data_IF_187661076826
#
_entry.id   IF_187661076826
#
_cell.length_a   1.000
_cell.length_b   1.000
_cell.length_c   1.000
_cell.angle_alpha   90.00
_cell.angle_beta   90.00
_cell.angle_gamma   90.00
#
_symmetry.space_group_name_H-M   'P 1'
#
loop_
_entity.id
_entity.type
_entity.pdbx_description
1 polymer ?
#
# COMPACT_ATOMS: atom_id res chain seq x y z
N UNK A 1 -15.27 5.14 2.59
CA UNK A 1 -16.36 5.97 2.38
C UNK A 1 -16.15 7.31 3.04
N UNK A 2 -16.00 8.64 3.18
CA UNK A 2 -15.00 9.79 3.76
C UNK A 2 -16.12 10.72 4.19
N UNK A 3 -15.58 11.33 4.94
CA UNK A 3 -16.48 12.37 6.02
C UNK A 3 -15.67 13.94 5.80
N UNK A 4 -15.98 14.63 5.56
CA UNK A 4 -15.89 16.55 5.26
C UNK A 4 -16.41 17.14 5.54
N UNK A 5 -15.81 17.99 6.18
CA UNK A 5 -16.31 19.63 5.70
C UNK A 5 -17.19 19.77 4.69
N UNK A 6 -17.91 20.96 4.38
CA UNK A 6 -18.25 21.60 2.82
C UNK A 6 -18.29 22.82 3.04
N UNK A 7 -17.35 23.31 1.96
CA UNK A 7 -16.81 24.45 1.08
C UNK A 7 -17.38 24.97 0.36
N UNK A 8 -18.36 25.75 0.69
CA UNK A 8 -19.10 26.21 -0.50
C UNK A 8 -18.17 27.46 -1.54
N UNK A 9 -17.45 27.78 -0.96
CA UNK A 9 -16.95 28.87 -1.91
C UNK A 9 -15.26 28.54 -2.02
N UNK A 10 -15.24 27.29 -2.50
CA UNK A 10 -13.86 27.29 -3.38
C UNK A 10 -13.54 27.40 -4.67
N UNK A 11 -12.88 28.49 -4.78
CA UNK A 11 -12.06 28.83 -6.31
C UNK A 11 -11.41 27.62 -6.91
N UNK A 12 -10.66 27.24 -7.84
CA UNK A 12 -9.70 26.37 -8.70
C UNK A 12 -8.56 26.98 -8.14
N UNK A 13 -8.10 27.75 -7.78
CA UNK A 13 -6.97 28.70 -6.77
C UNK A 13 -6.59 27.42 -5.35
N UNK A 14 -7.48 27.50 -4.90
CA UNK A 14 -7.84 27.19 -3.94
C UNK A 14 -7.80 25.89 -3.19
N UNK A 15 -7.55 24.71 -4.23
CA UNK A 15 -8.18 23.64 -4.63
C UNK A 15 -6.60 22.97 -3.75
N UNK A 16 -5.76 23.36 -3.75
CA UNK A 16 -3.97 23.10 -3.60
C UNK A 16 -3.74 23.45 -1.94
N UNK A 17 -4.58 24.59 -1.58
CA UNK A 17 -4.35 25.02 -0.41
C UNK A 17 -4.98 23.91 1.06
N UNK A 18 -5.80 23.42 0.90
CA UNK A 18 -6.19 22.25 1.83
C UNK A 18 -6.66 20.64 1.24
N UNK A 19 -6.73 19.69 2.08
CA UNK A 19 -6.87 18.15 1.74
C UNK A 19 -8.85 18.39 1.68
N UNK A 20 -9.05 19.17 2.55
CA UNK A 20 -10.93 19.75 2.57
C UNK A 20 -11.04 20.16 1.71
N UNK A 21 -10.23 21.29 0.50
CA UNK A 21 -10.96 21.61 -0.60
C UNK A 21 -11.19 21.02 -1.62
N UNK A 22 -9.67 19.47 -1.60
CA UNK A 22 -9.75 19.02 -3.21
C UNK A 22 -11.18 18.08 -2.86
N UNK A 23 -11.50 17.72 -1.46
CA UNK A 23 -12.32 16.44 -1.66
C UNK A 23 -13.72 17.79 -1.74
N UNK A 24 -13.96 18.94 -1.27
CA UNK A 24 -15.09 19.49 -1.93
C UNK A 24 -14.86 19.56 -3.32
N UNK A 25 -14.11 19.93 -3.95
CA UNK A 25 -13.73 19.73 -5.38
C UNK A 25 -14.22 19.07 -6.52
N UNK A 26 -13.90 17.78 -5.78
CA UNK A 26 -14.15 16.40 -6.00
C UNK A 26 -15.27 16.01 -6.23
N UNK A 27 -16.06 16.48 -4.95
CA UNK A 27 -17.43 16.43 -4.94
C UNK A 27 -18.46 17.09 -6.26
N UNK A 28 -18.10 18.40 -5.99
CA UNK A 28 -18.61 19.48 -7.10
C UNK A 28 -18.58 19.13 -8.22
N UNK A 29 -17.39 18.49 -8.89
CA UNK A 29 -16.93 18.38 -9.99
C UNK A 29 -17.64 16.63 -10.69
N UNK A 30 -18.26 16.09 -9.49
CA UNK A 30 -19.38 15.11 -9.73
C UNK A 30 -17.90 13.70 -9.54
N UNK A 31 -16.60 13.99 -9.22
CA UNK A 31 -15.83 12.21 -8.58
C UNK A 31 -16.00 11.75 -7.44
N UNK A 32 -17.15 12.26 -6.36
CA UNK A 32 -17.63 11.96 -5.42
C UNK A 32 -19.49 12.35 -5.52
N UNK A 33 -19.55 11.48 -4.70
CA UNK A 33 -21.51 11.39 -4.28
C UNK A 33 -21.51 11.98 -2.79
N UNK A 34 -22.45 12.66 -2.65
CA UNK A 34 -22.47 12.57 -1.16
C UNK A 34 -24.10 11.39 -1.05
N UNK A 35 -23.56 10.49 0.23
CA UNK A 35 -24.30 9.12 0.88
C UNK A 35 -25.27 9.68 2.16
N UNK A 36 -24.55 10.62 2.86
CA UNK A 36 -24.99 10.94 4.32
C UNK A 36 -24.52 12.57 4.34
N UNK A 37 -25.65 13.32 4.93
CA UNK A 37 -25.50 14.57 5.57
C UNK A 37 -25.63 14.94 6.94
N UNK A 38 -24.99 15.47 7.18
CA UNK A 38 -24.68 15.61 8.96
C UNK A 38 -24.24 17.29 9.24
N UNK A 39 -24.91 17.48 10.37
CA UNK A 39 -24.23 18.64 11.16
C UNK A 39 -23.74 18.65 12.13
N UNK A 40 -22.51 19.54 12.34
CA UNK A 40 -21.50 19.34 13.42
C UNK A 40 -20.84 20.37 14.05
N UNK A 41 -20.94 21.42 14.93
CA UNK A 41 -20.65 22.30 15.51
C UNK A 41 -20.76 23.67 14.60
N UNK A 42 -22.15 23.62 14.05
CA UNK A 42 -22.74 24.46 12.98
C UNK A 42 -21.91 24.53 11.38
N UNK A 43 -21.62 23.75 11.54
CA UNK A 43 -20.55 22.69 9.85
C UNK A 43 -21.48 21.66 9.43
N UNK A 44 -21.16 21.96 8.17
CA UNK A 44 -22.35 21.12 7.06
C UNK A 44 -21.16 19.87 7.17
N UNK A 45 -21.10 18.91 7.17
CA UNK A 45 -20.52 17.50 7.12
C UNK A 45 -21.09 16.45 6.16
N UNK A 46 -20.38 15.93 4.94
CA UNK A 46 -20.63 14.87 3.84
C UNK A 46 -20.29 13.75 4.15
N UNK A 47 -20.81 12.87 4.34
CA UNK A 47 -20.66 11.38 4.34
C UNK A 47 -20.06 11.12 2.63
N UNK A 48 -19.06 11.40 1.39
CA UNK A 48 -18.94 10.89 0.24
C UNK A 48 -18.35 9.89 0.35
N UNK A 49 -19.02 9.35 -1.15
CA UNK A 49 -18.18 7.84 -1.70
C UNK A 49 -18.18 8.28 -3.36
N UNK A 50 -17.19 6.69 -3.88
CA UNK A 50 -17.48 7.16 -5.12
C UNK A 50 -18.88 6.96 -6.00
N UNK A 51 -19.35 7.74 -7.06
CA UNK A 51 -20.43 7.84 -7.34
C UNK A 51 -21.36 6.27 -8.08
N UNK A 52 -20.11 5.84 -8.91
CA UNK A 52 -20.02 4.56 -9.99
C UNK A 52 -18.54 4.08 -10.60
N UNK A 53 -19.32 2.58 -11.19
CA UNK A 53 -17.62 1.91 -11.37
C UNK A 53 -16.82 2.92 -12.61
N UNK A 54 -17.47 3.75 -13.28
CA UNK A 54 -16.54 4.07 -14.83
C UNK A 54 -15.87 5.40 -13.54
N UNK A 55 -16.09 6.33 -12.92
CA UNK A 55 -15.24 7.16 -11.52
C UNK A 55 -14.53 6.14 -10.75
N UNK A 56 -14.90 5.15 -10.28
CA UNK A 56 -13.73 3.91 -9.88
C UNK A 56 -12.73 3.81 -10.65
N UNK A 57 -13.31 3.29 -11.60
CA UNK A 57 -11.95 2.66 -13.36
C UNK A 57 -11.01 4.39 -13.07
N UNK A 58 -11.39 5.50 -13.26
CA UNK A 58 -10.41 6.69 -13.44
C UNK A 58 -9.58 6.83 -12.36
N UNK A 59 -9.96 6.72 -11.12
CA UNK A 59 -9.18 6.70 -9.58
C UNK A 59 -8.21 5.77 -9.61
N UNK A 60 -8.81 4.35 -10.05
CA UNK A 60 -7.75 3.83 -9.99
C UNK A 60 -6.92 3.32 -11.27
N UNK A 61 -6.96 3.69 -12.63
CA UNK A 61 -5.73 4.17 -13.38
C UNK A 61 -5.17 5.43 -13.31
N UNK A 62 -5.57 6.04 -12.13
CA UNK A 62 -4.73 7.73 -12.14
C UNK A 62 -3.95 7.14 -11.15
N UNK A 63 -4.01 6.27 -9.82
CA UNK A 63 -3.25 5.92 -9.02
C UNK A 63 -1.98 5.15 -9.90
N UNK A 64 -2.62 3.84 -10.65
CA UNK A 64 -1.67 3.14 -11.12
C UNK A 64 -0.50 3.63 -11.72
N UNK A 65 -1.31 4.87 -12.62
CA UNK A 65 -0.29 5.73 -13.56
C UNK A 65 0.38 6.25 -13.01
N UNK A 66 0.13 6.98 -11.44
CA UNK A 66 1.14 7.36 -10.62
C UNK A 66 2.07 6.78 -9.93
N UNK A 67 1.92 5.57 -9.54
CA UNK A 67 2.84 4.21 -9.04
C UNK A 67 3.28 3.40 -10.30
N UNK A 68 3.11 4.02 -11.30
CA UNK A 68 3.88 3.72 -12.30
C UNK A 68 5.04 4.63 -12.95
N UNK A 69 4.53 5.77 -12.33
CA UNK A 69 5.69 6.75 -12.98
C UNK A 69 6.56 6.86 -11.10
N UNK A 70 6.24 7.24 -10.87
CA UNK A 70 7.19 6.85 -9.42
C UNK A 70 8.00 5.79 -9.10
N UNK A 71 7.72 4.50 -9.44
CA UNK A 71 8.37 3.13 -9.34
C UNK A 71 9.68 3.01 -10.26
N UNK A 72 9.07 3.64 -12.02
CA UNK A 72 9.92 3.57 -12.80
C UNK A 72 11.32 4.52 -12.87
N UNK A 73 11.23 5.79 -12.03
CA UNK A 73 12.09 6.12 -11.34
C UNK A 73 12.88 6.15 -9.89
N UNK A 74 12.32 5.07 -9.17
CA UNK A 74 13.10 4.91 -7.89
C UNK A 74 13.71 3.41 -8.47
N UNK A 75 15.43 3.98 -7.91
CA UNK A 75 16.12 2.75 -8.07
C UNK A 75 15.98 1.78 -6.73
N UNK A 76 15.71 0.63 -7.34
CA UNK A 76 15.24 -0.65 -6.35
C UNK A 76 16.80 -1.42 -6.31
N UNK A 77 17.89 -1.18 -6.79
CA UNK A 77 18.87 -1.86 -6.26
C UNK A 77 19.61 -1.81 -4.86
N UNK A 78 19.19 -0.98 -3.99
CA UNK A 78 19.67 -1.04 -2.62
C UNK A 78 18.63 -2.22 -1.87
N UNK A 79 17.23 -1.97 -2.68
CA UNK A 79 16.21 -2.76 -1.73
C UNK A 79 16.66 -4.50 -1.93
N UNK A 80 16.95 -4.99 -3.57
CA UNK A 80 16.87 -5.97 -4.03
C UNK A 80 18.82 -6.44 -2.96
N UNK A 81 19.63 -5.73 -3.14
CA UNK A 81 20.66 -5.72 -2.36
C UNK A 81 20.30 -5.92 -0.73
N UNK A 82 19.69 -5.41 -0.07
CA UNK A 82 19.56 -5.39 1.25
C UNK A 82 18.39 -7.23 1.28
N UNK A 83 17.72 -7.51 0.50
CA UNK A 83 16.95 -8.47 0.68
C UNK A 83 18.13 -10.00 0.25
N UNK A 84 19.08 -9.90 -0.59
CA UNK A 84 19.93 -10.82 -1.06
C UNK A 84 20.93 -10.83 0.21
N UNK A 85 21.46 -9.74 0.53
CA UNK A 85 21.68 -9.61 1.90
C UNK A 85 21.25 -10.50 3.14
N UNK A 86 20.13 -10.00 3.27
CA UNK A 86 19.04 -10.43 4.63
C UNK A 86 19.20 -9.45 5.38
N UNK A 87 19.63 -8.61 4.86
CA UNK A 87 19.49 -6.75 5.68
C UNK A 87 18.33 -6.52 5.82
N UNK A 88 17.66 -6.90 6.73
CA UNK A 88 15.88 -6.28 7.16
C UNK A 88 16.21 -5.31 7.99
N UNK A 89 17.15 -4.28 8.15
CA UNK A 89 16.74 -2.61 8.62
C UNK A 89 17.00 -2.07 7.30
N UNK A 90 17.89 -2.48 6.66
CA UNK A 90 17.98 -1.60 5.16
C UNK A 90 16.97 -1.74 4.58
N UNK A 91 16.09 -3.28 4.51
CA UNK A 91 15.35 -3.74 3.37
C UNK A 91 14.21 -2.55 4.36
N UNK A 92 13.80 -2.44 5.10
CA UNK A 92 12.92 -2.20 6.26
C UNK A 92 12.56 0.02 5.69
N UNK A 93 13.86 0.19 6.23
CA UNK A 93 14.21 1.64 5.75
C UNK A 93 14.26 2.19 4.36
N UNK A 94 14.38 1.36 3.46
CA UNK A 94 14.04 2.01 2.39
C UNK A 94 12.73 1.80 1.93
N UNK A 95 11.63 0.46 2.30
CA UNK A 95 10.72 0.31 1.88
C UNK A 95 9.67 1.26 3.02
N UNK A 96 9.95 1.89 3.92
CA UNK A 96 9.56 3.03 5.06
C UNK A 96 9.61 4.19 4.47
N UNK A 97 10.60 3.94 3.76
CA UNK A 97 11.07 5.88 3.11
C UNK A 97 9.90 5.75 2.19
N UNK A 98 10.14 4.66 1.31
CA UNK A 98 8.78 4.87 -0.31
C UNK A 98 7.43 5.18 0.33
N UNK A 99 6.96 4.66 1.46
CA UNK A 99 5.98 4.58 1.88
C UNK A 99 5.62 5.80 2.52
N UNK A 100 6.44 6.65 2.98
CA UNK A 100 6.18 8.20 3.73
C UNK A 100 5.72 9.05 2.84
N UNK A 101 6.48 8.90 1.44
CA UNK A 101 6.48 9.85 0.10
C UNK A 101 5.31 9.45 -0.34
N UNK A 102 3.97 8.44 -0.15
CA UNK A 102 3.14 7.59 -0.82
C UNK A 102 1.70 7.97 -0.06
N UNK A 103 1.76 8.18 1.14
CA UNK A 103 0.77 7.84 2.09
C UNK A 103 0.64 8.74 2.90
N UNK A 104 -1.12 9.23 3.48
CA UNK A 104 -1.24 9.73 4.07
C UNK A 104 -1.52 8.59 5.85
N UNK A 105 -1.09 8.83 6.71
CA UNK A 105 -1.33 7.91 7.78
C UNK A 105 -2.33 7.18 8.23
N UNK A 106 -3.57 6.65 7.35
CA UNK A 106 -4.77 6.65 7.62
C UNK A 106 -4.98 5.17 7.33
N UNK A 107 -4.60 4.65 6.65
CA UNK A 107 -5.09 3.32 5.83
C UNK A 107 -4.17 2.36 5.97
N UNK A 108 -4.62 1.50 7.45
CA UNK A 108 -4.31 0.51 8.37
C UNK A 108 -4.12 -1.09 7.61
N UNK A 109 -5.37 -0.74 6.32
CA UNK A 109 -5.80 -2.08 5.40
C UNK A 109 -4.43 -2.51 4.98
N UNK A 110 -4.29 -4.34 5.19
CA UNK A 110 -3.50 -5.15 4.40
C UNK A 110 -3.16 -5.11 3.09
N UNK A 111 -4.63 -4.65 2.39
CA UNK A 111 -4.74 -4.62 1.30
C UNK A 111 -3.86 -3.76 0.65
N UNK A 112 -3.68 -2.77 0.87
CA UNK A 112 -2.83 -1.73 0.45
C UNK A 112 -1.50 -1.83 0.83
N UNK A 113 -0.97 -2.26 1.41
CA UNK A 113 0.69 -2.46 1.90
C UNK A 113 0.93 -3.75 0.80
N UNK A 114 0.04 -4.85 0.41
CA UNK A 114 0.28 -5.79 -0.22
C UNK A 114 -0.19 -4.96 -1.85
N UNK A 115 -0.77 -4.79 -2.08
CA UNK A 115 -0.97 -3.41 -3.54
C UNK A 115 0.52 -2.87 -3.30
N UNK A 116 0.80 -1.86 -2.58
CA UNK A 116 1.90 -1.09 -2.34
C UNK A 116 3.08 -2.16 -3.06
N UNK A 117 3.35 -3.38 -2.19
CA UNK A 117 4.64 -4.06 -1.97
C UNK A 117 4.98 -4.77 -3.58
N UNK A 118 4.09 -5.22 -4.26
CA UNK A 118 3.71 -5.67 -5.01
C UNK A 118 3.70 -4.41 -6.02
N UNK A 119 3.48 -3.45 -6.81
CA UNK A 119 3.48 -2.45 -6.93
C UNK A 119 5.42 -2.07 -7.43
N UNK A 120 5.88 -2.27 -5.88
CA UNK A 120 7.18 -1.47 -5.46
C UNK A 120 8.17 -2.82 -6.50
N UNK A 121 7.87 -3.83 -5.93
CA UNK A 121 8.82 -5.01 -6.36
C UNK A 121 8.85 -4.91 -7.73
N UNK A 122 7.27 -5.05 -8.27
CA UNK A 122 7.51 -5.33 -10.23
C UNK A 122 8.31 -5.05 -10.94
N UNK A 123 9.37 -2.80 -10.12
CA UNK A 123 10.31 -2.98 -10.95
C UNK A 123 11.87 -3.51 -10.79
N UNK A 124 11.72 -4.45 -9.81
CA UNK A 124 12.82 -5.10 -9.58
C UNK A 124 13.11 -6.68 -10.78
N UNK A 125 13.71 -6.19 -11.46
CA UNK A 125 13.56 -6.69 -13.08
C UNK A 125 14.26 -7.49 -13.33
N UNK A 126 15.10 -8.38 -12.39
CA UNK A 126 15.80 -10.05 -12.34
C UNK A 126 14.54 -10.85 -11.61
N UNK A 127 13.25 -10.64 -11.58
CA UNK A 127 12.15 -11.50 -10.58
C UNK A 127 10.58 -11.07 -11.28
N UNK A 128 10.62 -12.16 -11.58
CA UNK A 128 8.89 -12.32 -12.29
C UNK A 128 7.97 -12.39 -10.57
N UNK A 129 7.08 -11.69 -11.04
CA UNK A 129 6.36 -11.53 -9.18
C UNK A 129 5.15 -11.95 -9.84
N UNK A 130 5.04 -13.16 -8.67
CA UNK A 130 3.02 -13.73 -8.73
C UNK A 130 2.88 -13.41 -7.39
N UNK A 131 1.88 -12.63 -7.46
CA UNK A 131 0.65 -12.21 -6.46
C UNK A 131 -0.81 -12.71 -6.57
N UNK A 132 -1.41 -13.40 -5.70
CA UNK A 132 -2.26 -14.38 -5.74
C UNK A 132 -3.19 -13.90 -4.70
N UNK A 133 -4.26 -12.92 -4.67
CA UNK A 133 -5.13 -11.38 -4.25
C UNK A 133 -6.75 -12.89 -4.52
N UNK A 134 -6.84 -13.80 -5.06
CA UNK A 134 -7.90 -14.87 -4.73
C UNK A 134 -8.32 -15.88 -4.51
N UNK A 135 -7.65 -16.28 -3.49
CA UNK A 135 -7.44 -17.67 -2.98
C UNK A 135 -7.56 -17.69 -2.01
N UNK A 136 -8.07 -18.05 -0.56
CA UNK A 136 -8.03 -18.55 0.64
C UNK A 136 -7.82 -19.72 0.33
N UNK A 137 -7.41 -20.00 1.63
CA UNK A 137 -6.24 -20.64 2.29
C UNK A 137 -5.27 -21.57 1.66
N UNK A 138 -3.80 -20.84 1.75
CA UNK A 138 -3.02 -21.94 1.21
C UNK A 138 -2.01 -21.49 0.22
N UNK A 139 -1.88 -20.01 -0.17
CA UNK A 139 -1.06 -19.42 -1.14
C UNK A 139 -0.19 -18.32 -0.50
N UNK A 140 0.72 -17.98 -1.05
CA UNK A 140 2.07 -16.75 -0.29
C UNK A 140 1.19 -15.70 -1.30
N UNK A 141 1.31 -14.32 -0.13
CA UNK A 141 0.74 -13.07 -0.58
C UNK A 141 1.20 -12.68 -2.05
N UNK A 142 2.93 -12.84 -1.94
CA UNK A 142 3.79 -12.13 -3.09
C UNK A 142 4.92 -13.53 -3.32
N UNK A 143 5.40 -13.74 -4.52
CA UNK A 143 6.24 -14.96 -4.57
C UNK A 143 7.37 -13.69 -5.87
N UNK A 144 8.55 -14.07 -5.57
CA UNK A 144 9.33 -13.37 -6.36
C UNK A 144 9.99 -14.39 -6.75
N UNK A 145 9.71 -14.73 -7.96
CA UNK A 145 10.54 -15.65 -8.80
C UNK A 145 11.78 -15.46 -9.92
N UNK A 146 13.12 -16.28 -9.17
CA UNK A 146 13.95 -15.38 -10.24
C UNK A 146 14.02 -15.86 -11.96
N UNK A 147 14.40 -15.24 -12.45
CA UNK A 147 14.75 -15.51 -14.29
C UNK A 147 15.54 -16.65 -14.01
N UNK A 148 16.19 -16.74 -13.39
CA UNK A 148 18.11 -17.53 -13.31
C UNK A 148 17.46 -18.66 -12.11
N UNK A 149 17.73 -19.62 -12.65
CA UNK A 149 18.09 -20.99 -11.52
C UNK A 149 19.12 -20.61 -10.66
N UNK A 150 20.29 -19.89 -10.60
CA UNK A 150 21.02 -19.50 -9.89
C UNK A 150 20.91 -18.56 -8.55
N UNK A 151 19.63 -17.53 -8.85
CA UNK A 151 19.06 -16.72 -7.40
C UNK A 151 17.98 -17.73 -6.91
N UNK A 152 18.00 -17.50 -5.55
CA UNK A 152 16.68 -17.54 -4.65
C UNK A 152 15.41 -16.74 -5.22
N UNK A 153 14.66 -17.67 -4.75
CA UNK A 153 13.52 -17.16 -5.11
C UNK A 153 12.60 -16.81 -3.56
N UNK A 154 12.13 -15.86 -3.96
CA UNK A 154 11.59 -15.37 -1.85
C UNK A 154 10.21 -14.97 -1.96
N UNK A 155 9.20 -15.69 -0.82
CA UNK A 155 8.09 -15.62 -0.23
C UNK A 155 8.13 -14.40 0.87
N UNK A 156 6.74 -13.79 -0.11
CA UNK A 156 6.82 -12.53 1.11
C UNK A 156 5.26 -12.91 1.75
N UNK A 157 5.50 -12.88 3.47
CA UNK A 157 3.55 -12.90 3.69
C UNK A 157 3.75 -11.42 4.39
N UNK A 158 2.66 -10.76 4.17
CA UNK A 158 2.56 -9.62 5.33
C UNK A 158 1.51 -9.93 5.99
N UNK A 159 1.33 -9.04 6.74
CA UNK A 159 0.23 -8.83 7.85
C UNK A 159 0.36 -7.45 8.43
N UNK A 160 -0.51 -6.99 8.73
CA UNK A 160 -0.87 -5.66 9.49
C UNK A 160 -1.14 -5.54 10.96
N UNK A 161 -0.41 -5.12 11.39
CA UNK A 161 -0.28 -4.58 13.33
C UNK A 161 -1.23 -3.55 12.96
N UNK A 162 -2.67 -3.12 14.38
CA UNK A 162 -2.72 -2.32 14.52
C UNK A 162 -2.37 -1.46 15.56
N UNK A 163 -1.19 -2.33 16.56
CA UNK A 163 -0.64 -1.61 17.93
C UNK A 163 1.15 -2.44 17.61
N UNK A 164 1.88 -1.80 17.95
CA UNK A 164 3.35 -2.33 18.08
C UNK A 164 3.84 -3.34 18.99
N UNK A 165 3.66 -3.64 19.52
CA UNK A 165 3.27 -4.66 20.45
C UNK A 165 2.88 -6.41 19.97
N UNK A 166 1.63 -5.90 18.84
CA UNK A 166 1.44 -7.52 18.04
C UNK A 166 2.15 -7.18 17.16
N UNK A 167 3.26 -6.64 16.54
CA UNK A 167 4.16 -6.75 15.23
C UNK A 167 5.17 -8.14 15.85
N UNK A 168 5.83 -8.71 16.54
CA UNK A 168 6.60 -9.95 17.00
C UNK A 168 5.69 -10.84 16.63
N UNK A 169 4.37 -11.05 17.24
CA UNK A 169 3.57 -11.82 17.13
C UNK A 169 3.01 -12.14 15.47
N UNK A 170 2.96 -11.02 14.68
CA UNK A 170 2.15 -10.95 13.62
C UNK A 170 3.54 -11.65 12.44
N UNK A 171 4.30 -11.37 13.01
CA UNK A 171 5.84 -11.91 12.55
C UNK A 171 6.00 -13.20 12.05
N UNK A 172 5.51 -13.67 12.97
CA UNK A 172 5.93 -15.33 13.68
C UNK A 172 4.93 -16.15 12.54
N UNK A 173 3.58 -15.47 13.00
CA UNK A 173 2.21 -16.07 11.97
C UNK A 173 2.93 -16.01 11.17
N UNK A 174 2.81 -14.82 10.02
CA UNK A 174 3.48 -15.07 8.80
C UNK A 174 4.33 -15.59 8.63
N UNK A 175 5.31 -15.98 9.41
CA UNK A 175 6.59 -16.72 8.99
C UNK A 175 6.14 -18.46 9.01
N UNK A 176 5.33 -18.52 9.90
CA UNK A 176 4.92 -19.93 10.27
C UNK A 176 3.95 -20.55 8.63
N UNK A 177 2.97 -19.14 8.34
CA UNK A 177 2.32 -19.52 7.25
C UNK A 177 3.18 -19.61 6.02
N UNK A 178 4.25 -18.83 5.87
CA UNK A 178 5.20 -18.99 4.35
C UNK A 178 5.91 -20.56 4.75
N UNK A 179 6.37 -21.01 6.00
CA UNK A 179 7.18 -22.09 5.81
C UNK A 179 5.85 -23.26 5.63
N UNK A 180 4.53 -23.14 6.17
CA UNK A 180 3.51 -24.15 6.22
C UNK A 180 3.26 -24.14 4.74
N UNK A 181 2.98 -23.14 3.50
CA UNK A 181 2.81 -23.35 2.13
C UNK A 181 3.39 -23.69 1.10
N UNK A 182 4.82 -23.96 1.68
CA UNK A 182 6.42 -23.84 0.75
C UNK A 182 7.45 -24.33 0.81
N UNK A 183 6.99 -25.32 2.14
CA UNK A 183 8.11 -26.37 2.54
C UNK A 183 9.70 -25.89 2.72
N UNK A 184 10.49 -24.91 2.13
CA UNK A 184 11.33 -23.93 3.03
C UNK A 184 11.28 -22.55 2.79
N UNK A 185 11.35 -21.83 3.85
CA UNK A 185 11.23 -21.10 4.31
C UNK A 185 12.97 -20.58 4.66
N UNK A 186 13.36 -19.62 3.99
CA UNK A 186 14.58 -18.58 4.47
C UNK A 186 14.09 -17.59 5.77
N UNK A 187 14.09 -18.36 6.80
CA UNK A 187 13.91 -17.27 8.01
C UNK A 187 15.14 -16.20 8.20
N UNK A 188 14.55 -14.98 7.96
CA UNK A 188 15.59 -13.91 8.62
C UNK A 188 15.46 -13.76 9.62
N UNK A 189 16.68 -14.27 10.52
CA UNK A 189 16.87 -14.04 11.93
C UNK A 189 16.62 -12.40 12.84
N UNK A 190 16.25 -12.18 13.55
CA UNK A 190 16.02 -10.97 13.97
C UNK A 190 17.54 -10.28 14.57
N UNK A 191 17.50 -9.12 14.40
CA UNK A 191 18.24 -8.55 14.75
C UNK A 191 17.67 -7.65 16.41
N UNK A 192 17.57 -8.61 17.81
CA UNK A 192 17.00 -7.47 18.38
C UNK A 192 17.38 -6.21 18.86
N UNK A 193 16.99 -5.41 19.16
CA UNK A 193 16.61 -3.68 19.25
C UNK A 193 17.02 -2.82 19.09
N UNK A 194 15.96 -1.78 17.92
CA UNK A 194 16.20 -0.46 18.92
C UNK A 194 14.65 -0.40 19.05
#
# INVERSE_FOLDING_TARGET
MIEKPVHEEITHGDIYESQDNLWNFLFFTGYLKKTVECQKDEELYLKMAIPNAQIASIYRNTVLTWFDKKIKKTDLSPLMQAIEQKNCSAAGEFISEQLRDTISFFDYAENYYHGFLTGLLKGAGSYELLSNRKSGEGRPDIIMKPDTIRKPAYILELKAAKDFRLMEQLCDEALAQAKQKNGTAVVTERQPGI
#
